data_IF_431570357280
#
_entry.id   IF_431570357280
#
_cell.length_a   1.000
_cell.length_b   1.000
_cell.length_c   1.000
_cell.angle_alpha   90.00
_cell.angle_beta   90.00
_cell.angle_gamma   90.00
#
_symmetry.space_group_name_H-M   'P 1'
#
loop_
_entity.id
_entity.type
_entity.pdbx_description
1 polymer ?
#
# COMPACT_ATOMS: atom_id res chain seq x y z
N UNK A 1 -8.38 -32.34 -55.36
CA UNK A 1 -7.32 -32.09 -54.10
C UNK A 1 -8.49 -31.38 -53.31
N UNK A 2 -9.20 -31.18 -52.28
CA UNK A 2 -9.70 -30.66 -51.46
C UNK A 2 -8.91 -30.64 -49.97
N UNK A 3 -8.24 -29.34 -50.03
CA UNK A 3 -7.31 -28.83 -49.09
C UNK A 3 -8.84 -29.29 -47.71
N UNK A 4 -8.56 -30.49 -46.83
CA UNK A 4 -9.17 -30.74 -45.40
C UNK A 4 -8.92 -28.99 -44.58
N UNK A 5 -10.04 -28.79 -43.72
CA UNK A 5 -9.18 -27.53 -43.17
C UNK A 5 -8.85 -27.79 -42.00
N UNK A 6 -7.77 -27.32 -41.15
CA UNK A 6 -7.11 -27.28 -40.37
C UNK A 6 -7.78 -27.62 -38.77
N UNK A 7 -8.77 -28.29 -38.34
CA UNK A 7 -9.41 -28.70 -37.60
C UNK A 7 -8.72 -29.05 -36.24
N UNK A 8 -7.27 -29.81 -36.36
CA UNK A 8 -6.84 -30.97 -35.51
C UNK A 8 -6.17 -30.06 -34.51
N UNK A 9 -5.97 -28.93 -34.08
CA UNK A 9 -5.23 -28.21 -33.18
C UNK A 9 -5.94 -27.32 -32.43
N UNK A 10 -6.70 -27.50 -31.97
CA UNK A 10 -7.95 -26.99 -31.10
C UNK A 10 -8.02 -27.65 -29.48
N UNK A 11 -7.01 -28.53 -29.58
CA UNK A 11 -6.86 -28.94 -28.28
C UNK A 11 -5.40 -27.37 -27.30
N UNK A 12 -5.96 -26.29 -27.72
CA UNK A 12 -5.42 -25.22 -26.86
C UNK A 12 -6.08 -25.16 -25.39
N UNK A 13 -5.23 -25.95 -24.46
CA UNK A 13 -5.22 -26.37 -23.58
C UNK A 13 -6.38 -25.64 -22.53
N UNK A 14 -7.63 -24.98 -22.11
CA UNK A 14 -7.78 -23.89 -21.38
C UNK A 14 -6.76 -24.68 -20.28
N UNK A 15 -6.44 -23.08 -19.44
CA UNK A 15 -5.05 -22.95 -18.86
C UNK A 15 -6.30 -23.26 -17.42
N UNK A 16 -5.49 -24.18 -16.20
CA UNK A 16 -6.34 -24.24 -15.12
C UNK A 16 -6.51 -23.38 -14.46
N UNK A 17 -6.96 -22.70 -13.50
CA UNK A 17 -6.73 -21.89 -12.64
C UNK A 17 -5.43 -22.25 -11.66
N UNK A 18 -4.88 -23.48 -11.29
CA UNK A 18 -4.43 -23.69 -10.72
C UNK A 18 -3.14 -23.33 -11.46
N UNK A 19 -2.55 -24.17 -12.57
CA UNK A 19 -1.35 -23.63 -13.25
C UNK A 19 -1.15 -21.83 -13.55
N UNK A 20 -2.19 -21.03 -13.29
CA UNK A 20 -1.57 -19.67 -13.31
C UNK A 20 -1.12 -18.99 -11.94
N UNK A 21 -1.78 -20.14 -10.82
CA UNK A 21 -1.21 -19.95 -9.41
C UNK A 21 0.32 -20.30 -9.40
N UNK A 22 0.98 -21.44 -10.05
CA UNK A 22 1.87 -22.18 -10.43
C UNK A 22 2.95 -21.12 -11.26
N UNK A 23 2.24 -20.29 -11.78
CA UNK A 23 2.78 -18.89 -12.75
C UNK A 23 2.93 -18.06 -11.67
N UNK A 24 2.26 -17.55 -10.76
CA UNK A 24 3.02 -16.53 -9.97
C UNK A 24 4.11 -16.65 -9.28
N UNK A 25 5.12 -15.45 -8.93
CA UNK A 25 5.73 -15.49 -8.49
C UNK A 25 5.86 -16.27 -6.87
N UNK A 26 6.83 -17.04 -6.20
CA UNK A 26 6.56 -17.62 -4.92
C UNK A 26 5.97 -16.61 -3.90
N UNK A 27 6.75 -14.93 -4.24
CA UNK A 27 6.31 -14.00 -3.19
C UNK A 27 4.93 -13.35 -3.23
N UNK A 28 4.45 -13.05 -4.30
CA UNK A 28 3.27 -12.58 -4.84
C UNK A 28 2.19 -13.38 -4.50
N UNK A 29 2.21 -14.55 -4.12
CA UNK A 29 1.22 -15.69 -4.33
C UNK A 29 1.50 -15.50 -3.25
N UNK A 30 2.15 -15.92 -2.40
CA UNK A 30 2.29 -15.82 -0.54
C UNK A 30 1.09 -14.46 -0.57
N UNK A 31 1.52 -13.03 -0.94
CA UNK A 31 0.59 -11.77 -1.06
C UNK A 31 -0.92 -12.04 -1.13
N UNK A 32 -1.17 -12.77 -2.53
CA UNK A 32 -2.27 -12.91 -2.99
C UNK A 32 -3.24 -13.86 -1.61
N UNK A 33 -2.42 -15.01 -1.35
CA UNK A 33 -3.07 -15.97 -0.43
C UNK A 33 -3.10 -14.92 1.15
N UNK A 34 -2.32 -14.33 1.36
CA UNK A 34 -2.33 -13.76 3.01
C UNK A 34 -3.73 -12.39 2.80
N UNK A 35 -4.00 -11.84 2.02
CA UNK A 35 -4.88 -10.71 1.66
C UNK A 35 -6.18 -11.53 1.70
N UNK A 36 -5.92 -13.04 0.44
CA UNK A 36 -7.37 -13.13 0.99
C UNK A 36 -8.12 -13.72 2.07
N UNK A 37 -6.91 -14.37 3.17
CA UNK A 37 -6.99 -15.13 4.38
C UNK A 37 -7.40 -13.62 5.22
N UNK A 38 -7.28 -12.44 5.07
CA UNK A 38 -6.84 -11.86 5.90
C UNK A 38 -8.54 -10.70 5.66
N UNK A 39 -8.76 -11.03 4.46
CA UNK A 39 -10.34 -10.63 3.53
C UNK A 39 -11.43 -11.32 4.49
N UNK A 40 -11.38 -12.75 4.28
CA UNK A 40 -11.90 -13.69 4.29
C UNK A 40 -13.32 -13.25 5.24
N UNK A 41 -13.57 -12.42 6.31
CA UNK A 41 -14.73 -12.26 7.09
C UNK A 41 -15.18 -10.75 6.35
N UNK A 42 -14.43 -10.25 5.45
CA UNK A 42 -15.16 -9.00 5.05
C UNK A 42 -15.82 -8.81 3.85
N UNK A 43 -14.93 -9.82 3.01
CA UNK A 43 -16.04 -10.60 2.11
C UNK A 43 -17.49 -11.10 1.87
N UNK A 44 -18.07 -11.09 0.72
CA UNK A 44 -19.32 -11.83 0.92
C UNK A 44 -19.14 -13.58 1.50
N UNK A 45 -20.43 -13.25 2.15
CA UNK A 45 -20.48 -14.93 3.36
C UNK A 45 -20.55 -16.21 2.47
N UNK A 46 -20.97 -15.92 1.04
CA UNK A 46 -20.44 -17.16 0.18
C UNK A 46 -19.51 -17.58 -0.28
N UNK A 47 -18.54 -16.37 -0.24
CA UNK A 47 -17.20 -16.60 -0.64
C UNK A 47 -15.98 -17.15 0.69
N UNK A 48 -16.30 -16.36 1.59
CA UNK A 48 -15.67 -16.37 2.62
C UNK A 48 -16.08 -18.13 3.10
N UNK A 49 -16.98 -18.38 3.73
CA UNK A 49 -17.53 -20.32 3.51
C UNK A 49 -16.76 -21.00 2.36
N UNK A 50 -16.86 -20.40 0.77
CA UNK A 50 -16.74 -21.23 0.03
C UNK A 50 -14.67 -21.51 0.68
N UNK A 51 -13.82 -20.37 0.94
CA UNK A 51 -12.50 -20.74 1.58
C UNK A 51 -12.39 -21.37 2.65
N UNK A 52 -13.13 -21.49 3.29
CA UNK A 52 -12.94 -21.80 4.75
C UNK A 52 -13.24 -23.52 4.51
N UNK A 53 -14.05 -24.01 3.60
CA UNK A 53 -14.37 -25.62 3.03
C UNK A 53 -13.50 -25.79 2.41
N UNK A 54 -12.87 -25.44 1.11
CA UNK A 54 -11.84 -25.64 0.50
C UNK A 54 -10.53 -25.53 1.77
N UNK A 55 -10.13 -25.12 2.78
CA UNK A 55 -8.65 -24.67 3.35
C UNK A 55 -9.47 -26.16 4.16
N UNK A 56 -10.37 -26.19 4.72
CA UNK A 56 -10.86 -28.01 5.49
C UNK A 56 -10.45 -29.29 4.76
N UNK A 57 -10.54 -28.92 3.33
CA UNK A 57 -10.84 -30.12 2.76
C UNK A 57 -9.07 -30.56 2.31
N UNK A 58 -8.41 -29.27 2.11
CA UNK A 58 -6.64 -29.32 1.10
C UNK A 58 -5.78 -29.46 2.51
N UNK A 59 -6.52 -28.55 3.26
CA UNK A 59 -5.00 -28.24 4.10
C UNK A 59 -4.98 -29.50 5.66
N UNK A 60 -3.80 -29.41 5.99
CA UNK A 60 -3.32 -30.23 7.52
C UNK A 60 -2.69 -29.76 8.25
N UNK A 61 -2.83 -29.21 9.47
CA UNK A 61 -1.98 -28.56 10.73
C UNK A 61 -2.59 -29.29 11.79
N UNK A 62 -1.05 -29.79 12.10
CA UNK A 62 -0.73 -29.86 13.57
C UNK A 62 -1.06 -29.34 14.56
N UNK A 63 -1.91 -29.60 15.64
CA UNK A 63 -2.52 -29.35 16.79
C UNK A 63 -4.36 -28.32 16.40
N UNK A 64 -4.97 -28.42 14.83
CA UNK A 64 -5.91 -28.05 14.37
C UNK A 64 -6.87 -29.18 14.01
N UNK A 65 -8.21 -29.14 14.72
CA UNK A 65 -8.94 -30.56 14.19
C UNK A 65 -9.65 -29.94 13.35
N UNK A 66 -10.06 -28.33 12.94
CA UNK A 66 -10.13 -27.19 12.03
C UNK A 66 -9.44 -26.37 11.26
N UNK A 67 -8.74 -26.47 10.62
CA UNK A 67 -7.39 -25.77 10.15
C UNK A 67 -8.29 -24.47 9.44
N UNK A 68 -9.73 -24.28 9.23
CA UNK A 68 -10.06 -22.47 8.92
C UNK A 68 -9.55 -21.99 9.84
N UNK A 69 -9.96 -22.23 11.33
CA UNK A 69 -9.93 -21.45 12.48
C UNK A 69 -8.77 -21.01 12.93
N UNK A 70 -7.61 -21.49 11.94
CA UNK A 70 -6.15 -20.86 12.45
C UNK A 70 -5.87 -19.39 11.66
N UNK A 71 -5.02 -18.70 12.78
CA UNK A 71 -4.74 -17.14 12.49
C UNK A 71 -3.84 -17.60 10.88
N UNK A 72 -4.35 -15.92 10.15
CA UNK A 72 -4.21 -15.90 9.01
C UNK A 72 -2.62 -16.16 8.22
N UNK A 73 -1.55 -15.70 9.45
CA UNK A 73 -0.30 -15.97 8.96
C UNK A 73 0.35 -17.23 9.29
N UNK A 74 -0.42 -18.02 10.01
CA UNK A 74 -0.48 -19.51 10.36
C UNK A 74 -0.59 -20.24 9.15
N UNK A 75 -1.92 -19.93 8.54
CA UNK A 75 -2.41 -20.52 7.07
C UNK A 75 -1.72 -19.84 5.69
N UNK A 76 -0.84 -18.90 5.42
CA UNK A 76 -0.49 -18.35 4.23
C UNK A 76 0.22 -19.21 4.01
N UNK A 77 1.73 -19.99 4.19
CA UNK A 77 2.01 -20.84 3.72
C UNK A 77 1.83 -22.36 4.09
N UNK A 78 0.97 -22.93 4.42
CA UNK A 78 0.60 -24.28 3.81
C UNK A 78 -0.90 -23.99 2.86
N UNK A 79 -1.58 -22.85 2.67
CA UNK A 79 -2.51 -22.96 1.45
C UNK A 79 -1.48 -22.27 0.42
N UNK A 80 -0.96 -21.54 -0.01
CA UNK A 80 0.62 -21.06 -0.74
C UNK A 80 0.75 -22.56 -1.05
N UNK A 81 1.58 -23.78 -0.22
CA UNK A 81 2.65 -24.96 -0.84
C UNK A 81 1.07 -25.99 -1.23
N UNK A 82 -0.16 -25.60 -1.59
CA UNK A 82 -1.30 -26.82 -1.52
C UNK A 82 -2.38 -25.66 -2.74
N UNK A 83 -2.10 -24.68 -2.95
CA UNK A 83 -2.99 -23.74 -3.50
C UNK A 83 -2.77 -24.33 -5.52
N UNK A 84 -1.63 -24.78 -5.75
CA UNK A 84 -1.62 -25.30 -7.59
C UNK A 84 -2.52 -26.88 -7.23
N UNK A 85 -2.29 -27.61 -5.93
CA UNK A 85 -2.44 -28.90 -6.15
C UNK A 85 -4.29 -29.18 -5.73
N UNK A 86 -5.27 -27.93 -5.67
CA UNK A 86 -6.58 -28.01 -5.32
C UNK A 86 -6.66 -26.97 -6.23
N UNK A 87 -7.86 -27.16 -7.37
CA UNK A 87 -8.59 -26.03 -8.24
C UNK A 87 -9.82 -25.54 -6.91
N UNK A 88 -10.32 -26.22 -5.97
CA UNK A 88 -11.27 -25.83 -5.19
C UNK A 88 -10.76 -24.44 -4.15
N UNK A 89 -9.82 -24.74 -3.87
CA UNK A 89 -8.38 -23.41 -3.18
C UNK A 89 -7.85 -22.73 -3.84
N UNK A 90 -7.70 -22.53 -5.35
CA UNK A 90 -7.35 -21.73 -6.50
C UNK A 90 -8.49 -20.64 -6.10
N UNK A 91 -9.99 -21.34 -6.25
CA UNK A 91 -10.78 -21.02 -6.97
C UNK A 91 -11.52 -20.14 -5.34
N UNK A 92 -11.29 -20.46 -4.37
CA UNK A 92 -11.94 -19.66 -3.32
C UNK A 92 -10.83 -18.75 -2.99
N UNK A 93 -9.63 -18.65 -2.95
CA UNK A 93 -8.69 -17.86 -2.37
C UNK A 93 -8.63 -16.77 -3.92
N UNK A 94 -8.85 -17.12 -4.91
CA UNK A 94 -8.80 -15.97 -6.30
C UNK A 94 -9.95 -15.40 -6.03
N UNK A 95 -11.17 -16.21 -5.80
CA UNK A 95 -12.75 -14.97 -5.55
C UNK A 95 -12.52 -14.44 -4.45
N UNK A 96 -12.02 -14.36 -3.18
CA UNK A 96 -11.78 -13.79 -2.07
C UNK A 96 -11.15 -13.05 -2.02
N UNK A 97 -10.05 -13.10 -2.91
CA UNK A 97 -9.12 -12.32 -3.28
C UNK A 97 -9.26 -10.94 -3.84
N UNK A 98 -10.16 -11.49 -5.20
CA UNK A 98 -10.64 -10.51 -6.04
C UNK A 98 -11.66 -9.22 -5.23
N UNK A 99 -12.91 -9.95 -4.42
CA UNK A 99 -13.50 -9.52 -3.59
C UNK A 99 -13.24 -8.47 -2.58
N UNK A 100 -11.71 -8.69 -2.70
CA UNK A 100 -11.17 -7.75 -0.57
C UNK A 100 -10.60 -6.60 -2.11
N UNK A 101 -10.37 -6.69 -3.78
CA UNK A 101 -10.34 -5.60 -4.26
C UNK A 101 -11.00 -5.09 -5.13
N UNK A 102 -12.63 -4.38 -4.60
CA UNK A 102 -13.78 -4.17 -5.21
C UNK A 102 -13.30 -2.95 -5.87
N UNK A 103 -12.68 -1.46 -5.61
CA UNK A 103 -12.22 -0.75 -6.27
C UNK A 103 -11.23 -0.82 -7.33
N UNK A 104 -10.39 -2.01 -6.99
CA UNK A 104 -9.63 -2.25 -8.86
C UNK A 104 -10.43 -2.77 -9.65
N UNK A 105 -11.28 -4.10 -8.64
CA UNK A 105 -11.85 -4.79 -9.71
C UNK A 105 -13.19 -3.85 -10.82
N UNK A 106 -13.87 -2.57 -9.80
CA UNK A 106 -14.23 -1.50 -10.88
C UNK A 106 -13.47 -0.79 -11.57
N UNK A 107 -12.30 -0.59 -11.31
CA UNK A 107 -11.54 0.09 -12.65
C UNK A 107 -11.22 -0.45 -13.50
N UNK A 108 -11.04 -1.59 -13.67
CA UNK A 108 -10.30 -2.80 -14.77
C UNK A 108 -11.89 -3.15 -15.48
N UNK A 109 -12.75 -3.58 -15.01
CA UNK A 109 -13.99 -3.82 -15.42
C UNK A 109 -14.37 -2.54 -16.19
N UNK A 110 -14.46 -1.34 -15.68
CA UNK A 110 -15.10 -0.02 -16.06
C UNK A 110 -14.19 0.28 -17.47
N UNK A 111 -12.44 0.00 -17.67
CA UNK A 111 -12.08 0.08 -18.52
C UNK A 111 -12.31 -0.40 -19.89
N UNK A 112 -12.25 -2.38 -19.55
CA UNK A 112 -12.23 -3.14 -20.08
C UNK A 112 -13.52 -2.53 -21.14
N UNK A 113 -15.07 -2.60 -20.41
CA UNK A 113 -16.22 -2.21 -20.73
C UNK A 113 -16.25 -0.92 -21.74
N UNK A 114 -15.21 0.12 -21.29
CA UNK A 114 -14.73 1.32 -22.47
C UNK A 114 -15.02 1.34 -23.61
N UNK A 115 -13.55 -0.07 -23.74
CA UNK A 115 -12.58 -0.60 -24.70
C UNK A 115 -13.46 -1.44 -25.84
N UNK A 116 -14.92 -1.95 -25.37
CA UNK A 116 -15.67 -2.97 -25.75
C UNK A 116 -15.01 -4.29 -25.68
N UNK A 117 -14.12 -4.47 -24.83
CA UNK A 117 -13.73 -5.30 -24.28
C UNK A 117 -14.58 -6.40 -23.44
N UNK A 118 -14.52 -7.75 -23.31
CA UNK A 118 -15.18 -9.12 -22.83
C UNK A 118 -14.67 -8.59 -21.36
N UNK A 119 -15.85 -8.88 -20.05
CA UNK A 119 -15.50 -8.81 -18.89
C UNK A 119 -16.68 -9.89 -18.35
N UNK A 120 -16.35 -11.31 -18.92
CA UNK A 120 -16.97 -12.52 -19.16
C UNK A 120 -16.41 -13.48 -17.33
N UNK A 121 -15.59 -13.06 -16.97
CA UNK A 121 -14.75 -13.69 -15.37
C UNK A 121 -14.62 -15.10 -15.95
N UNK A 122 -13.74 -15.81 -15.04
CA UNK A 122 -13.44 -17.22 -14.87
C UNK A 122 -14.26 -17.91 -14.75
N UNK A 123 -14.08 -19.31 -15.46
CA UNK A 123 -15.46 -20.12 -15.70
C UNK A 123 -15.20 -21.18 -14.15
N UNK A 124 -15.46 -20.72 -13.56
CA UNK A 124 -15.66 -21.19 -11.69
C UNK A 124 -16.04 -22.49 -11.49
N UNK A 125 -16.75 -22.76 -12.34
CA UNK A 125 -17.55 -24.07 -12.88
C UNK A 125 -16.80 -25.50 -13.23
N UNK A 126 -16.07 -25.03 -14.18
CA UNK A 126 -14.70 -25.89 -14.84
C UNK A 126 -13.24 -25.56 -14.33
N UNK A 127 -13.04 -24.92 -12.91
CA UNK A 127 -11.76 -24.25 -12.86
C UNK A 127 -11.17 -23.83 -13.77
N UNK A 128 -11.34 -23.11 -14.96
CA UNK A 128 -10.60 -22.57 -16.54
C UNK A 128 -11.10 -20.96 -16.49
N UNK A 129 -10.03 -20.49 -17.65
CA UNK A 129 -9.97 -18.96 -17.97
C UNK A 129 -10.74 -19.71 -19.54
N UNK A 130 -11.19 -18.79 -19.81
CA UNK A 130 -12.51 -18.73 -21.06
C UNK A 130 -11.79 -18.63 -22.09
N UNK A 131 -10.33 -18.19 -22.49
CA UNK A 131 -9.48 -17.53 -23.47
C UNK A 131 -8.43 -17.15 -23.13
N UNK A 132 -7.91 -16.78 -23.91
CA UNK A 132 -6.59 -16.16 -23.89
C UNK A 132 -6.49 -14.72 -24.49
N UNK A 133 -5.31 -13.85 -24.09
CA UNK A 133 -5.17 -12.66 -24.48
C UNK A 133 -4.18 -12.71 -25.69
N UNK A 134 -4.18 -11.99 -26.27
CA UNK A 134 -3.02 -11.87 -26.63
C UNK A 134 -2.04 -10.81 -26.84
N UNK A 135 -1.08 -11.20 -26.39
CA UNK A 135 0.29 -10.28 -25.56
C UNK A 135 0.66 -8.83 -26.03
N UNK A 136 0.31 -8.27 -26.95
CA UNK A 136 0.30 -6.90 -26.93
C UNK A 136 -0.75 -6.64 -26.80
N UNK A 137 -1.87 -6.73 -26.87
CA UNK A 137 -2.86 -6.08 -26.04
C UNK A 137 -2.88 -6.31 -24.35
N UNK A 138 -2.70 -7.28 -24.12
CA UNK A 138 -2.58 -7.01 -22.32
C UNK A 138 -1.55 -6.38 -21.69
N UNK A 139 -0.90 -6.25 -23.01
CA UNK A 139 0.56 -5.32 -22.29
C UNK A 139 0.17 -4.20 -22.28
N UNK A 140 -0.20 -3.66 -23.11
CA UNK A 140 -1.21 -2.33 -23.14
C UNK A 140 -2.37 -2.12 -22.33
N UNK A 141 -2.82 -2.47 -22.08
CA UNK A 141 -4.02 -2.21 -21.46
C UNK A 141 -3.69 -2.63 -19.95
N UNK A 142 -2.83 -3.52 -19.66
CA UNK A 142 -1.76 -3.51 -18.54
C UNK A 142 -1.15 -2.35 -18.47
N UNK A 143 -0.58 -1.97 -18.90
CA UNK A 143 0.46 -0.29 -18.61
C UNK A 143 -0.86 0.53 -18.49
N UNK A 144 -1.67 0.72 -19.31
CA UNK A 144 -3.24 1.88 -19.06
C UNK A 144 -3.40 1.71 -17.85
N UNK A 145 -3.76 1.27 -17.20
CA UNK A 145 -4.69 0.88 -16.39
C UNK A 145 -3.26 1.14 -14.58
N UNK A 146 -1.96 0.66 -14.88
CA UNK A 146 -1.01 0.78 -13.81
C UNK A 146 -0.98 2.19 -14.23
N UNK A 147 -0.70 3.16 -15.26
CA UNK A 147 0.01 4.75 -15.25
C UNK A 147 -1.40 4.86 -14.92
N UNK A 148 -2.73 4.71 -15.06
CA UNK A 148 -3.31 5.70 -14.56
C UNK A 148 -3.91 5.21 -12.88
N UNK A 149 -3.59 4.13 -12.52
CA UNK A 149 -3.54 4.06 -10.72
C UNK A 149 -2.63 4.12 -9.85
N UNK A 150 -2.13 4.89 -9.09
CA UNK A 150 -1.00 5.00 -8.40
C UNK A 150 -0.82 3.89 -6.53
N UNK A 151 -2.03 3.00 -6.24
CA UNK A 151 -2.23 2.63 -5.77
C UNK A 151 -2.31 0.88 -5.69
N UNK A 152 -2.06 0.94 -6.64
CA UNK A 152 -2.08 -0.65 -7.10
C UNK A 152 -0.77 -1.73 -7.85
N UNK A 153 -0.13 -2.32 -7.17
CA UNK A 153 0.84 -2.95 -8.20
C UNK A 153 0.25 -3.77 -9.52
N UNK A 154 1.61 -3.52 -10.55
CA UNK A 154 1.40 -4.19 -11.65
C UNK A 154 0.76 -5.90 -11.79
N UNK A 155 1.65 -6.25 -10.57
CA UNK A 155 0.97 -7.87 -10.73
C UNK A 155 -0.29 -8.07 -9.92
N UNK A 156 -0.79 -6.88 -9.00
CA UNK A 156 -2.09 -6.88 -8.64
C UNK A 156 -3.21 -6.41 -9.82
N UNK A 157 -2.73 -5.76 -11.05
CA UNK A 157 -3.63 -5.29 -12.24
C UNK A 157 -3.66 -5.91 -12.75
N UNK A 158 -2.83 -6.84 -13.42
CA UNK A 158 -2.36 -8.32 -14.24
C UNK A 158 -3.07 -9.27 -13.76
N UNK A 159 -3.23 -9.43 -12.56
CA UNK A 159 -4.26 -10.49 -11.91
C UNK A 159 -5.61 -10.48 -11.92
N UNK A 160 -6.01 -8.97 -11.74
CA UNK A 160 -7.67 -8.70 -12.03
C UNK A 160 -7.69 -8.56 -13.34
N UNK A 161 -7.37 -7.93 -14.15
CA UNK A 161 -7.27 -7.97 -15.73
C UNK A 161 -7.23 -9.73 -16.23
N UNK A 162 -6.80 -10.39 -15.89
CA UNK A 162 -6.84 -11.79 -15.92
C UNK A 162 -8.18 -12.40 -15.30
N UNK A 163 -8.52 -11.84 -14.32
CA UNK A 163 -9.75 -12.02 -13.62
C UNK A 163 -11.49 -11.68 -14.05
N UNK A 164 -11.00 -10.18 -14.55
CA UNK A 164 -12.17 -9.72 -15.16
C UNK A 164 -12.37 -10.27 -16.46
N UNK A 165 -11.39 -10.20 -16.90
CA UNK A 165 -11.99 -11.07 -18.40
C UNK A 165 -11.63 -12.33 -18.98
N UNK A 166 -12.03 -13.09 -17.83
CA UNK A 166 -11.43 -14.32 -17.51
C UNK A 166 -10.97 -15.08 -18.79
N UNK A 167 -9.96 -14.29 -19.31
CA UNK A 167 -9.00 -14.63 -20.27
C UNK A 167 -7.48 -14.69 -19.35
N UNK A 168 -6.32 -15.60 -19.73
CA UNK A 168 -5.48 -15.73 -19.18
C UNK A 168 -4.18 -15.37 -20.34
N UNK A 169 -2.89 -14.79 -20.33
CA UNK A 169 -1.54 -14.82 -21.07
C UNK A 169 -1.22 -16.08 -21.41
N UNK A 170 -1.20 -16.31 -22.84
CA UNK A 170 -0.42 -16.97 -23.34
C UNK A 170 1.03 -17.36 -22.63
N UNK A 171 1.76 -18.33 -21.84
CA UNK A 171 3.27 -18.70 -21.51
C UNK A 171 3.32 -19.17 -22.41
N UNK A 172 4.72 -19.16 -23.35
CA UNK A 172 5.17 -19.91 -24.61
C UNK A 172 6.12 -20.86 -23.81
N UNK A 173 5.60 -21.98 -23.20
CA UNK A 173 6.03 -23.05 -22.60
C UNK A 173 7.11 -23.80 -23.74
N UNK A 174 7.25 -23.09 -25.02
CA UNK A 174 7.84 -24.36 -25.93
C UNK A 174 9.38 -23.40 -26.63
N UNK A 175 9.90 -22.69 -25.90
CA UNK A 175 11.10 -22.08 -25.90
C UNK A 175 12.51 -22.78 -25.41
N UNK A 176 11.85 -23.55 -24.51
CA UNK A 176 13.07 -24.73 -23.67
C UNK A 176 13.62 -25.69 -24.37
N UNK A 177 13.65 -25.74 -26.38
CA UNK A 177 14.34 -26.59 -26.81
C UNK A 177 15.34 -25.46 -27.04
N UNK A 178 16.77 -26.17 -26.17
CA UNK A 178 18.06 -26.23 -26.44
C UNK A 178 18.69 -24.78 -25.75
N UNK A 179 18.30 -23.94 -25.03
CA UNK A 179 19.16 -22.86 -24.40
C UNK A 179 19.85 -23.73 -22.80
N UNK A 180 20.78 -23.33 -21.98
CA UNK A 180 21.20 -23.89 -21.14
C UNK A 180 20.41 -23.39 -20.17
N UNK A 181 19.87 -23.79 -18.86
CA UNK A 181 18.99 -23.66 -17.59
C UNK A 181 19.58 -22.16 -16.78
N UNK A 182 18.96 -20.70 -17.31
CA UNK A 182 19.29 -19.75 -16.74
C UNK A 182 18.52 -18.56 -16.85
N UNK A 183 17.10 -18.63 -17.86
CA UNK A 183 16.23 -17.65 -18.23
C UNK A 183 15.25 -17.97 -18.33
N UNK A 184 14.63 -17.90 -16.67
CA UNK A 184 13.26 -18.31 -16.95
C UNK A 184 12.67 -16.81 -16.72
N UNK A 185 11.79 -16.16 -17.44
CA UNK A 185 11.20 -15.20 -17.68
C UNK A 185 10.11 -14.94 -16.91
N UNK A 186 11.23 -14.04 -15.81
CA UNK A 186 10.33 -13.70 -14.93
C UNK A 186 9.79 -12.32 -15.24
N UNK A 187 8.60 -12.10 -14.70
CA UNK A 187 7.72 -10.95 -14.67
C UNK A 187 7.86 -9.75 -14.59
N UNK A 188 8.73 -9.51 -13.41
CA UNK A 188 9.86 -8.74 -12.78
C UNK A 188 10.74 -8.11 -13.90
N UNK A 189 11.12 -8.35 -15.15
CA UNK A 189 12.32 -8.05 -15.39
C UNK A 189 12.23 -7.14 -16.85
N UNK A 190 11.23 -6.15 -16.72
CA UNK A 190 11.09 -5.17 -18.15
C UNK A 190 11.21 -3.73 -17.97
N UNK A 191 12.27 -3.28 -17.23
CA UNK A 191 12.63 -1.98 -17.11
C UNK A 191 14.30 -1.86 -16.22
N UNK A 192 15.12 -1.92 -16.44
CA UNK A 192 16.16 -1.54 -16.58
C UNK A 192 16.62 -1.39 -17.44
N UNK A 193 17.08 -0.29 -17.74
CA UNK A 193 17.98 1.04 -18.90
C UNK A 193 18.87 1.64 -17.82
N UNK A 194 20.17 0.96 -18.15
CA UNK A 194 21.26 1.23 -17.52
C UNK A 194 21.13 2.99 -18.29
N UNK A 195 21.62 3.87 -16.76
CA UNK A 195 21.04 5.19 -17.19
C UNK A 195 22.99 5.66 -17.22
N UNK A 196 23.60 5.55 -18.63
CA UNK A 196 24.78 6.41 -18.54
C UNK A 196 24.84 7.83 -18.38
N UNK A 197 25.47 7.68 -16.82
CA UNK A 197 25.34 9.27 -16.22
C UNK A 197 26.69 9.50 -16.90
N UNK A 198 27.09 10.56 -17.95
CA UNK A 198 28.22 11.31 -18.61
C UNK A 198 28.50 12.42 -17.37
N UNK A 199 29.45 12.19 -17.07
CA UNK A 199 29.38 13.68 -15.91
C UNK A 199 29.85 14.48 -16.33
N UNK A 200 28.79 16.04 -16.52
CA UNK A 200 28.90 16.86 -16.77
C UNK A 200 29.51 17.62 -16.04
N UNK A 201 30.69 18.56 -15.82
CA UNK A 201 31.32 19.46 -15.02
C UNK A 201 30.61 20.63 -15.24
N UNK A 202 29.81 21.18 -14.38
CA UNK A 202 29.55 22.58 -14.15
C UNK A 202 30.54 23.54 -13.52
N UNK A 203 30.42 24.37 -14.33
CA UNK A 203 31.59 25.69 -13.83
C UNK A 203 30.61 26.39 -12.38
N UNK A 204 32.11 27.08 -12.00
CA UNK A 204 31.27 27.84 -10.53
C UNK A 204 30.96 29.25 -11.58
N UNK A 205 30.12 30.11 -10.94
CA UNK A 205 29.60 31.38 -11.24
C UNK A 205 30.40 32.13 -10.42
N UNK A 206 31.08 33.32 -11.35
CA UNK A 206 31.74 34.44 -10.88
C UNK A 206 31.06 35.41 -10.32
N UNK A 207 31.13 35.73 -9.14
CA UNK A 207 30.56 37.03 -8.13
C UNK A 207 30.64 38.58 -8.99
N UNK A 208 30.27 38.94 -9.51
CA UNK A 208 30.06 40.49 -10.31
C UNK A 208 29.03 41.42 -9.40
N UNK A 209 29.86 42.07 -8.48
CA UNK A 209 28.98 42.91 -7.65
C UNK A 209 28.55 44.02 -8.20
N UNK A 210 27.40 44.28 -8.31
CA UNK A 210 26.66 45.55 -9.11
C UNK A 210 26.36 46.95 -8.40
N UNK A 211 26.46 47.69 -7.87
CA UNK A 211 26.95 49.28 -7.72
C UNK A 211 25.31 49.50 -7.07
N UNK A 212 25.41 50.32 -5.65
CA UNK A 212 23.82 51.01 -4.94
C UNK A 212 23.56 52.32 -6.04
N UNK A 213 22.77 52.00 -6.96
CA UNK A 213 22.28 53.75 -7.18
C UNK A 213 21.23 54.01 -6.10
N UNK A 214 21.78 54.86 -5.38
CA UNK A 214 20.49 55.51 -4.38
C UNK A 214 19.64 56.31 -5.24
N UNK A 215 17.97 55.97 -5.46
CA UNK A 215 17.32 56.89 -5.54
C UNK A 215 16.31 58.26 -4.53
N UNK A 216 16.49 58.82 -4.62
CA UNK A 216 15.65 60.05 -3.94
C UNK A 216 14.60 60.13 -3.97
N UNK A 217 13.27 60.71 -3.32
CA UNK A 217 12.18 60.53 -3.31
C UNK A 217 11.58 61.25 -4.45
N UNK A 218 10.43 60.83 -4.82
CA UNK A 218 9.85 61.59 -5.78
C UNK A 218 8.56 61.84 -5.14
N UNK A 219 7.74 62.78 -5.53
CA UNK A 219 6.58 63.53 -4.90
C UNK A 219 5.14 62.93 -5.30
N UNK A 220 4.41 63.06 -4.61
CA UNK A 220 2.75 62.42 -4.62
C UNK A 220 2.09 62.95 -5.72
N UNK A 221 1.19 61.75 -6.67
CA UNK A 221 0.58 62.75 -7.22
C UNK A 221 -0.92 63.11 -7.05
N UNK A 222 -1.91 64.24 -7.26
CA UNK A 222 -3.06 64.16 -7.16
C UNK A 222 -3.96 63.75 -8.13
N UNK A 223 -5.33 63.48 -7.50
CA UNK A 223 -6.19 62.89 -8.13
C UNK A 223 -6.87 63.28 -8.89
N UNK A 224 -6.89 62.36 -10.52
CA UNK A 224 -8.07 62.88 -11.51
C UNK A 224 -9.24 61.75 -11.53
N UNK A 225 -10.01 62.43 -12.43
CA UNK A 225 -11.34 62.27 -11.92
C UNK A 225 -11.76 60.78 -12.71
N UNK A 226 -12.81 60.16 -12.11
CA UNK A 226 -13.17 58.64 -12.58
C UNK A 226 -13.62 58.62 -13.22
N UNK A 227 -13.65 58.30 -14.59
CA UNK A 227 -14.71 57.87 -16.13
C UNK A 227 -15.19 56.36 -15.27
N UNK A 228 -16.70 56.35 -16.17
CA UNK A 228 -17.46 55.58 -15.79
C UNK A 228 -17.19 54.05 -15.61
N UNK A 229 -17.77 53.04 -14.69
CA UNK A 229 -17.36 51.51 -14.68
C UNK A 229 -17.53 50.87 -16.03
N UNK A 230 -16.33 50.54 -16.83
CA UNK A 230 -16.64 49.29 -17.79
C UNK A 230 -16.57 48.22 -16.45
N UNK A 231 -17.16 47.22 -16.47
CA UNK A 231 -16.41 45.99 -15.83
C UNK A 231 -15.36 45.42 -16.13
N UNK A 232 -14.39 45.24 -15.35
CA UNK A 232 -13.41 44.38 -15.93
C UNK A 232 -13.69 43.34 -15.96
N UNK A 233 -13.22 42.68 -17.64
CA UNK A 233 -12.84 41.35 -17.65
C UNK A 233 -12.30 40.58 -16.47
N UNK A 234 -13.20 39.15 -15.78
CA UNK A 234 -12.93 38.64 -15.32
C UNK A 234 -11.53 37.89 -15.25
N UNK A 235 -11.09 38.41 -14.26
CA UNK A 235 -9.59 38.14 -13.88
C UNK A 235 -9.66 36.32 -13.73
N UNK A 236 -8.54 35.39 -14.41
CA UNK A 236 -8.20 34.54 -14.37
C UNK A 236 -8.46 33.93 -12.84
N UNK A 237 -9.10 33.03 -12.32
CA UNK A 237 -9.47 32.29 -11.25
C UNK A 237 -8.08 32.09 -10.62
N UNK A 238 -7.81 32.72 -9.64
CA UNK A 238 -6.26 32.22 -9.27
C UNK A 238 -6.07 31.34 -8.34
N UNK A 239 -5.05 30.47 -8.85
CA UNK A 239 -4.82 28.79 -8.56
C UNK A 239 -5.23 28.42 -7.07
N UNK A 240 -6.25 27.38 -6.91
CA UNK A 240 -7.24 27.46 -5.67
C UNK A 240 -6.25 26.45 -4.86
N UNK A 241 -5.57 26.79 -3.68
CA UNK A 241 -4.61 25.72 -2.99
C UNK A 241 -5.02 24.12 -2.31
N UNK A 242 -5.87 23.91 -2.71
CA UNK A 242 -6.02 22.49 -2.74
C UNK A 242 -6.81 22.13 -3.94
N UNK A 243 -5.71 21.37 -4.90
CA UNK A 243 -6.31 20.75 -6.03
C UNK A 243 -6.87 19.64 -5.83
N UNK A 244 -8.17 19.47 -5.73
CA UNK A 244 -8.77 18.05 -6.65
C UNK A 244 -8.75 18.09 -8.33
N UNK A 245 -7.18 17.29 -7.98
CA UNK A 245 -6.72 17.13 -9.42
C UNK A 245 -7.76 17.41 -10.79
N UNK A 246 -8.49 16.50 -10.80
CA UNK A 246 -9.21 15.73 -12.20
C UNK A 246 -10.50 17.26 -12.53
N UNK A 247 -10.93 17.73 -11.34
CA UNK A 247 -11.91 18.80 -11.99
C UNK A 247 -11.33 20.20 -11.79
N UNK A 248 -10.23 20.38 -11.36
CA UNK A 248 -9.59 21.50 -11.62
C UNK A 248 -8.80 21.48 -13.32
N UNK A 249 -8.14 20.66 -13.70
CA UNK A 249 -8.00 20.25 -15.03
C UNK A 249 -8.61 20.38 -15.98
N UNK A 250 -10.08 19.87 -15.81
CA UNK A 250 -10.80 19.85 -16.87
C UNK A 250 -11.55 21.14 -16.96
N UNK A 251 -11.66 22.01 -15.94
CA UNK A 251 -12.03 23.37 -15.84
C UNK A 251 -10.71 24.34 -16.08
N UNK A 252 -9.80 23.95 -16.76
CA UNK A 252 -8.51 24.46 -17.10
C UNK A 252 -8.70 24.03 -18.62
N UNK A 253 -9.07 22.77 -19.29
CA UNK A 253 -8.88 22.67 -20.45
C UNK A 253 -10.18 22.93 -20.90
N UNK A 254 -11.41 23.23 -20.07
CA UNK A 254 -12.82 24.17 -20.63
C UNK A 254 -12.30 25.56 -21.17
N UNK A 255 -11.77 26.29 -20.07
CA UNK A 255 -11.60 27.32 -19.89
C UNK A 255 -10.69 28.01 -21.31
N UNK A 256 -9.28 27.35 -21.37
CA UNK A 256 -8.55 27.42 -22.68
C UNK A 256 -9.41 26.99 -24.02
N UNK A 257 -10.09 26.13 -24.20
CA UNK A 257 -11.24 25.93 -25.06
C UNK A 257 -12.03 26.62 -25.58
N UNK A 258 -12.23 27.78 -24.26
CA UNK A 258 -13.11 28.99 -24.89
C UNK A 258 -12.86 29.98 -25.12
N UNK A 259 -11.18 30.24 -24.79
CA UNK A 259 -10.83 31.36 -25.64
C UNK A 259 -10.50 31.55 -27.14
N UNK A 260 -10.27 32.38 -27.97
CA UNK A 260 -9.96 32.19 -29.31
C UNK A 260 -8.66 32.80 -29.65
N UNK A 261 -8.46 31.98 -30.51
CA UNK A 261 -6.74 32.03 -30.74
C UNK A 261 -5.84 33.24 -30.73
N UNK A 262 -6.82 34.55 -31.18
CA UNK A 262 -6.61 35.90 -31.14
C UNK A 262 -6.84 36.78 -29.90
N UNK A 263 -6.98 35.83 -28.86
CA UNK A 263 -7.39 36.55 -27.85
C UNK A 263 -5.77 36.67 -26.87
N UNK A 264 -5.67 38.34 -26.91
CA UNK A 264 -4.93 38.62 -26.07
C UNK A 264 -4.55 37.79 -25.02
N UNK A 265 -5.39 37.20 -24.41
CA UNK A 265 -5.16 36.41 -23.20
C UNK A 265 -4.96 35.14 -23.33
N UNK A 266 -4.62 34.32 -24.59
CA UNK A 266 -4.02 33.22 -25.23
C UNK A 266 -2.71 33.41 -25.00
N UNK A 267 -1.45 34.25 -25.22
CA UNK A 267 -0.09 34.50 -24.91
C UNK A 267 -0.04 34.17 -23.82
N UNK A 268 -0.63 34.63 -22.32
CA UNK A 268 -0.56 34.76 -21.17
C UNK A 268 -0.80 33.56 -20.45
N UNK A 269 -2.29 32.91 -20.39
CA UNK A 269 -2.60 32.11 -20.01
C UNK A 269 -2.31 30.73 -20.48
N UNK A 270 -2.01 30.52 -21.75
CA UNK A 270 -1.47 29.21 -22.28
C UNK A 270 0.03 29.32 -21.48
N UNK A 271 0.86 29.45 -21.27
CA UNK A 271 2.03 29.23 -20.36
C UNK A 271 1.86 29.33 -19.15
N UNK A 272 1.31 30.35 -18.43
CA UNK A 272 0.59 29.89 -16.93
C UNK A 272 0.00 28.19 -16.96
N UNK A 273 -1.01 27.73 -17.80
CA UNK A 273 -1.48 26.63 -17.47
C UNK A 273 -0.15 25.64 -17.72
N UNK A 274 0.85 25.66 -18.84
CA UNK A 274 1.67 24.65 -18.87
C UNK A 274 2.58 24.73 -17.72
N UNK A 275 2.76 26.13 -17.34
CA UNK A 275 3.90 26.14 -16.23
C UNK A 275 2.89 25.54 -14.92
N UNK A 276 1.43 25.45 -14.65
CA UNK A 276 1.17 24.50 -13.35
C UNK A 276 0.63 23.24 -13.82
N UNK A 277 0.47 23.00 -14.74
CA UNK A 277 0.55 21.41 -15.15
C UNK A 277 2.19 20.58 -14.84
N UNK A 278 2.69 21.45 -15.36
CA UNK A 278 4.40 21.53 -15.20
C UNK A 278 5.03 21.24 -13.83
N UNK A 279 4.17 21.81 -12.86
CA UNK A 279 4.65 22.24 -11.45
C UNK A 279 3.71 20.67 -10.65
N UNK A 280 2.36 20.82 -11.34
CA UNK A 280 1.62 19.35 -10.92
C UNK A 280 2.26 18.02 -10.99
N UNK A 281 2.98 18.14 -12.13
CA UNK A 281 3.52 16.75 -12.88
C UNK A 281 4.75 17.01 -11.71
N UNK A 282 5.69 17.82 -11.42
CA UNK A 282 7.00 17.68 -10.90
C UNK A 282 6.55 16.83 -9.32
N UNK A 283 5.15 17.59 -9.26
CA UNK A 283 5.02 17.57 -7.42
C UNK A 283 4.54 16.23 -7.39
N UNK A 284 4.01 15.54 -8.12
CA UNK A 284 2.98 14.06 -8.12
C UNK A 284 4.74 13.13 -8.52
N UNK A 285 5.46 13.09 -9.32
CA UNK A 285 6.61 12.98 -9.58
C UNK A 285 7.46 12.71 -8.40
N UNK A 286 7.44 13.97 -7.51
CA UNK A 286 8.38 13.97 -6.33
C UNK A 286 7.48 13.20 -5.14
N UNK A 287 6.36 13.01 -5.23
CA UNK A 287 5.09 12.24 -4.32
C UNK A 287 5.31 10.79 -4.31
N UNK A 288 6.00 10.70 -5.40
CA UNK A 288 5.73 8.92 -5.80
C UNK A 288 6.94 8.32 -5.84
N UNK A 289 8.15 9.10 -5.82
CA UNK A 289 9.24 8.91 -5.68
C UNK A 289 9.77 8.97 -3.91
N UNK A 290 9.57 9.66 -3.31
CA UNK A 290 9.28 9.35 -1.62
C UNK A 290 8.48 8.34 -1.18
N UNK A 291 7.38 8.33 -1.74
CA UNK A 291 6.60 7.27 -1.27
C UNK A 291 7.20 5.93 -1.24
N UNK A 292 7.77 5.82 -2.84
CA UNK A 292 8.47 4.73 -3.39
C UNK A 292 9.94 4.21 -2.13
N UNK A 293 10.34 5.48 -2.12
CA UNK A 293 11.61 5.58 -0.94
C UNK A 293 11.36 5.09 0.20
N UNK A 294 9.92 5.15 1.13
CA UNK A 294 9.30 5.24 1.91
C UNK A 294 8.56 3.45 2.49
N UNK A 295 8.32 2.96 1.08
CA UNK A 295 8.14 1.54 1.36
C UNK A 295 9.37 1.14 1.25
N UNK A 296 10.25 1.29 0.46
CA UNK A 296 11.58 0.81 0.43
C UNK A 296 12.22 0.66 1.77
N UNK A 297 12.52 1.58 2.54
CA UNK A 297 12.59 1.95 3.68
C UNK A 297 12.25 1.21 5.10
N UNK A 298 10.58 0.95 4.82
CA UNK A 298 9.62 0.26 5.88
C UNK A 298 9.98 -1.12 5.65
N UNK A 299 10.24 -1.62 4.27
CA UNK A 299 10.12 -3.08 3.95
C UNK A 299 12.15 -3.33 4.41
N UNK A 300 13.26 -2.65 4.11
CA UNK A 300 14.42 -2.60 4.90
C UNK A 300 14.14 -3.17 6.50
N UNK A 301 13.38 -1.96 7.02
CA UNK A 301 13.98 -2.25 8.60
C UNK A 301 12.98 -3.33 9.02
N UNK A 302 11.73 -3.76 7.86
CA UNK A 302 10.87 -5.02 8.53
C UNK A 302 11.25 -6.60 8.46
N UNK A 303 12.73 -6.47 7.05
CA UNK A 303 13.22 -7.55 6.66
C UNK A 303 14.40 -7.83 8.14
N UNK A 304 15.14 -6.52 7.47
CA UNK A 304 16.57 -6.46 8.89
C UNK A 304 16.24 -6.90 10.78
N UNK A 305 15.04 -5.80 11.01
CA UNK A 305 14.79 -6.43 12.24
C UNK A 305 13.70 -6.85 12.84
N UNK A 306 13.45 -7.37 12.07
CA UNK A 306 12.02 -8.87 12.29
C UNK A 306 11.88 -9.07 13.50
N UNK A 307 13.52 -9.77 14.16
CA UNK A 307 13.03 -10.27 15.30
C UNK A 307 13.30 -9.38 16.54
N UNK A 308 13.84 -8.28 16.43
CA UNK A 308 13.82 -7.23 17.31
C UNK A 308 12.38 -6.43 17.35
N UNK A 309 11.78 -6.01 16.55
CA UNK A 309 10.43 -5.73 16.60
C UNK A 309 9.31 -6.96 16.88
N UNK A 310 9.33 -8.10 16.71
CA UNK A 310 8.92 -9.02 16.87
C UNK A 310 8.86 -9.34 19.15
N UNK A 311 9.69 -9.13 19.35
CA UNK A 311 10.60 -8.97 20.79
C UNK A 311 9.94 -7.59 21.42
N UNK A 312 10.12 -6.56 21.26
CA UNK A 312 9.08 -5.49 21.30
C UNK A 312 7.39 -5.63 21.54
N UNK A 313 7.09 -6.49 20.69
CA UNK A 313 5.34 -6.89 20.59
C UNK A 313 5.16 -6.01 19.70
N UNK A 314 5.39 -5.37 18.54
CA UNK A 314 5.04 -4.30 17.15
C UNK A 314 5.07 -5.00 16.14
N UNK A 315 3.87 -4.91 15.55
CA UNK A 315 3.56 -5.41 14.33
C UNK A 315 3.67 -3.95 13.53
N UNK A 316 3.75 -4.25 12.10
CA UNK A 316 4.71 -3.43 11.30
C UNK A 316 3.23 -3.60 10.10
N UNK A 317 2.41 -4.43 10.04
CA UNK A 317 1.70 -4.56 9.02
C UNK A 317 0.66 -3.57 8.66
N UNK A 318 0.64 -2.44 9.89
CA UNK A 318 -0.21 -0.86 9.15
C UNK A 318 0.65 -0.16 8.54
N UNK A 319 1.58 -0.43 8.30
CA UNK A 319 2.61 0.24 7.89
C UNK A 319 2.01 1.08 6.23
N UNK A 320 1.73 1.44 5.90
CA UNK A 320 1.10 1.63 4.73
C UNK A 320 1.54 3.25 4.05
N UNK A 321 2.28 3.73 3.51
CA UNK A 321 2.63 4.95 2.75
C UNK A 321 1.66 5.24 1.43
N UNK A 322 0.39 4.65 1.20
CA UNK A 322 -0.66 4.95 0.64
C UNK A 322 -1.68 6.31 1.18
N UNK A 323 -1.88 6.25 2.48
CA UNK A 323 -2.68 7.39 3.26
C UNK A 323 -1.78 9.10 2.96
N UNK A 324 -0.28 8.80 3.19
CA UNK A 324 0.74 10.20 3.32
C UNK A 324 0.49 11.14 1.52
N UNK A 325 -0.77 11.96 2.05
CA UNK A 325 -0.47 13.03 0.37
C UNK A 325 0.04 13.91 0.14
N UNK A 326 0.73 14.55 1.35
CA UNK A 326 1.33 15.75 0.97
C UNK A 326 2.93 14.85 1.30
N UNK A 327 3.62 16.44 0.75
CA UNK A 327 4.84 15.96 0.70
C UNK A 327 5.63 16.00 1.82
N UNK A 328 5.92 17.15 2.70
CA UNK A 328 5.53 17.41 3.51
C UNK A 328 5.64 15.90 5.05
N UNK A 329 4.85 15.50 5.04
CA UNK A 329 4.03 14.07 5.22
C UNK A 329 5.03 13.13 5.15
N UNK A 330 5.04 12.92 4.04
CA UNK A 330 6.16 11.97 3.57
C UNK A 330 7.79 12.03 3.65
N UNK A 331 8.38 13.37 3.59
CA UNK A 331 9.35 13.65 4.09
C UNK A 331 9.79 12.94 5.89
N UNK A 332 8.60 14.02 6.28
CA UNK A 332 8.83 13.54 8.03
C UNK A 332 8.83 11.76 8.33
N UNK A 333 7.79 11.69 7.89
CA UNK A 333 7.81 9.77 7.98
C UNK A 333 9.32 9.34 7.56
N UNK A 334 9.78 9.56 6.33
CA UNK A 334 10.96 8.93 5.96
C UNK A 334 11.79 9.39 7.05
N UNK A 335 11.73 10.82 7.41
CA UNK A 335 13.04 10.99 8.92
C UNK A 335 13.03 10.29 9.61
N UNK A 336 11.38 10.05 10.14
CA UNK A 336 11.38 9.43 11.34
C UNK A 336 11.40 7.44 11.00
N UNK A 337 11.45 6.93 9.87
CA UNK A 337 12.05 5.44 9.50
C UNK A 337 13.63 5.12 9.40
N UNK A 338 13.98 6.56 9.29
CA UNK A 338 15.61 6.52 9.23
C UNK A 338 16.27 6.37 10.98
N UNK A 339 15.44 7.29 11.85
CA UNK A 339 15.42 7.94 12.82
C UNK A 339 14.97 6.45 14.09
N UNK A 340 14.15 5.44 13.62
CA UNK A 340 13.65 4.23 13.92
C UNK A 340 14.53 3.23 13.61
N UNK A 341 15.74 3.29 12.21
CA UNK A 341 16.23 2.29 11.82
C UNK A 341 17.76 2.37 12.60
N UNK A 342 18.16 3.48 12.96
CA UNK A 342 19.14 3.76 14.09
C UNK A 342 18.69 3.11 15.10
N UNK A 343 18.12 3.82 15.89
CA UNK A 343 17.46 3.01 17.52
C UNK A 343 17.51 1.64 17.38
N UNK A 344 17.21 1.38 16.59
CA UNK A 344 16.72 -0.27 16.72
C UNK A 344 18.70 -0.91 16.19
N UNK A 345 19.31 -0.21 15.49
CA UNK A 345 20.91 -0.42 15.07
C UNK A 345 21.66 -0.72 17.00
N UNK A 346 21.12 0.55 17.28
CA UNK A 346 21.65 0.85 19.07
C UNK A 346 21.47 -0.36 19.76
N UNK A 347 20.00 -0.61 19.18
CA UNK A 347 18.89 -1.63 20.04
C UNK A 347 19.52 -3.23 20.11
N UNK A 348 19.93 -3.29 18.72
CA UNK A 348 20.45 -4.97 18.66
C UNK A 348 21.66 -5.01 18.95
N UNK A 349 22.91 -4.22 19.26
CA UNK A 349 24.14 -3.80 20.21
C UNK A 349 24.02 -4.44 21.63
N UNK A 350 22.63 -3.82 22.27
CA UNK A 350 22.42 -4.27 23.83
C UNK A 350 21.53 -5.23 23.89
N UNK A 351 20.69 -5.57 23.10
CA UNK A 351 19.46 -6.83 23.21
C UNK A 351 20.16 -8.14 23.68
N UNK A 352 21.43 -8.47 23.62
CA UNK A 352 22.34 -9.54 23.66
C UNK A 352 22.93 -10.04 25.23
N UNK A 353 22.53 -10.71 25.73
CA UNK A 353 22.79 -10.89 27.42
C UNK A 353 24.27 -11.02 27.49
N UNK A 354 24.61 -10.02 28.43
CA UNK A 354 26.29 -9.48 28.51
C UNK A 354 26.40 -10.90 29.18
N UNK A 355 27.75 -10.97 28.84
CA UNK A 355 28.99 -12.20 29.46
C UNK A 355 29.25 -11.94 30.82
N UNK A 356 29.12 -10.90 31.60
CA UNK A 356 29.09 -10.93 33.01
C UNK A 356 27.87 -10.08 33.36
N UNK A 357 27.77 -10.30 34.82
CA UNK A 357 26.71 -9.47 35.49
C UNK A 357 27.16 -7.86 35.31
N UNK A 358 27.96 -7.18 35.28
CA UNK A 358 28.36 -6.09 35.23
C UNK A 358 28.15 -5.30 33.91
N UNK A 359 28.17 -6.39 33.12
CA UNK A 359 27.58 -5.69 31.18
C UNK A 359 26.53 -6.16 31.36
N UNK A 360 26.31 -7.07 31.70
CA UNK A 360 24.00 -6.81 32.08
C UNK A 360 23.89 -5.84 32.18
N UNK A 361 23.97 -5.21 33.20
CA UNK A 361 23.21 -4.42 33.96
C UNK A 361 23.47 -3.11 33.39
N UNK A 362 25.36 -3.19 32.72
CA UNK A 362 25.45 -2.12 31.52
C UNK A 362 24.46 -1.37 30.77
N UNK A 363 24.19 -3.08 29.73
CA UNK A 363 23.24 -3.25 28.75
C UNK A 363 21.91 -3.37 28.90
N UNK A 364 21.35 -3.39 30.23
CA UNK A 364 20.26 -3.42 30.94
C UNK A 364 19.69 -1.95 30.84
N UNK A 365 20.81 -0.90 31.33
CA UNK A 365 20.25 0.02 31.40
C UNK A 365 19.87 1.29 30.04
N UNK A 366 20.99 0.62 29.58
CA UNK A 366 20.64 1.02 27.98
C UNK A 366 19.40 1.07 26.83
N UNK A 367 19.05 -0.89 27.53
CA UNK A 367 17.32 -0.52 26.83
C UNK A 367 16.57 0.01 27.01
N UNK A 368 16.50 0.00 28.86
CA UNK A 368 15.99 1.09 29.10
C UNK A 368 15.56 2.22 28.97
N UNK A 369 16.55 2.80 28.50
CA UNK A 369 16.98 4.23 27.83
C UNK A 369 16.36 4.25 26.23
N UNK A 370 16.39 3.49 25.24
CA UNK A 370 16.45 3.06 23.86
C UNK A 370 14.58 2.72 23.96
N UNK A 371 14.42 1.74 24.65
CA UNK A 371 12.94 0.81 24.02
C UNK A 371 11.91 2.50 24.27
N UNK A 372 11.61 3.12 25.75
CA UNK A 372 10.46 4.21 24.73
C UNK A 372 11.00 4.69 23.91
N UNK A 373 12.49 5.67 23.17
CA UNK A 373 12.33 6.11 22.10
C UNK A 373 12.11 5.64 20.93
N UNK A 374 12.24 3.96 20.83
CA UNK A 374 11.61 3.21 19.63
C UNK A 374 10.41 3.61 19.61
N UNK A 375 9.59 3.24 20.84
CA UNK A 375 8.33 3.06 20.71
C UNK A 375 7.67 4.37 20.38
N UNK A 376 8.15 5.21 21.18
CA UNK A 376 7.72 6.84 20.60
C UNK A 376 8.00 7.01 18.91
N UNK A 377 8.77 7.06 18.36
CA UNK A 377 9.13 6.99 17.01
C UNK A 377 7.93 5.99 16.38
N UNK A 378 7.93 4.91 16.54
CA UNK A 378 7.29 4.18 15.86
C UNK A 378 5.78 4.83 16.13
N UNK A 379 5.00 4.85 17.25
CA UNK A 379 3.83 5.78 17.91
C UNK A 379 3.52 6.99 16.47
N UNK A 380 4.97 7.84 16.61
CA UNK A 380 4.72 8.74 15.59
C UNK A 380 4.52 8.42 14.54
N UNK A 381 5.29 7.65 13.61
CA UNK A 381 4.98 6.99 12.45
C UNK A 381 3.78 6.30 12.37
N UNK A 382 3.15 5.43 13.48
CA UNK A 382 1.72 4.69 12.98
C UNK A 382 0.95 6.21 12.67
N UNK A 383 0.86 7.10 13.97
CA UNK A 383 -0.15 8.77 13.49
C UNK A 383 0.28 9.11 12.42
N UNK A 384 1.75 9.04 11.82
CA UNK A 384 1.23 10.04 10.28
C UNK A 384 0.56 9.11 8.97
N UNK A 385 0.69 7.50 9.24
CA UNK A 385 0.44 7.03 8.20
C UNK A 385 -0.87 6.53 8.48
N UNK A 386 -1.59 6.83 9.90
CA UNK A 386 -2.78 6.22 10.18
C UNK A 386 -4.08 7.56 10.08
N UNK A 387 -3.56 9.02 10.63
CA UNK A 387 -4.02 9.85 11.36
C UNK A 387 -4.76 10.11 9.57
N UNK A 388 -4.07 10.38 8.44
CA UNK A 388 -4.74 11.08 7.15
C UNK A 388 -5.94 10.68 7.35
N UNK A 389 -7.24 9.60 7.51
CA UNK A 389 -7.84 9.14 7.46
C UNK A 389 -9.35 10.21 8.18
N UNK A 390 -9.09 10.13 9.66
CA UNK A 390 -9.61 10.15 10.75
C UNK A 390 -10.15 11.72 10.82
N UNK A 391 -9.21 12.97 10.35
CA UNK A 391 -9.89 14.20 11.48
C UNK A 391 -10.37 15.33 10.40
N UNK A 392 -10.80 15.02 9.20
CA UNK A 392 -11.29 15.97 8.09
C UNK A 392 -12.76 16.27 8.23
N UNK A 393 -13.33 15.40 9.17
CA UNK A 393 -15.05 15.61 8.75
C UNK A 393 -15.25 15.26 9.93
N UNK A 394 -15.78 16.23 10.75
CA UNK A 394 -16.64 16.94 11.69
C UNK A 394 -16.54 17.59 12.76
N UNK A 395 -16.63 18.72 12.14
CA UNK A 395 -16.61 20.34 12.74
C UNK A 395 -17.37 21.42 12.43
N UNK A 396 -18.56 20.93 12.03
CA UNK A 396 -19.91 21.40 11.92
C UNK A 396 -20.75 21.44 12.84
N UNK A 397 -20.74 22.83 13.80
CA UNK A 397 -21.13 22.99 14.99
C UNK A 397 -22.68 22.63 14.64
N UNK A 398 -23.23 21.84 15.49
CA UNK A 398 -24.54 22.33 15.73
C UNK A 398 -24.90 22.93 17.66
N UNK A 399 -24.54 23.99 17.61
CA UNK A 399 -25.35 25.06 18.12
C UNK A 399 -26.97 24.81 18.51
N UNK A 400 -27.71 24.14 19.01
CA UNK A 400 -28.92 23.86 19.48
C UNK A 400 -29.21 23.49 20.71
N UNK A 401 -29.50 24.18 21.45
CA UNK A 401 -30.23 24.50 22.86
C UNK A 401 -31.25 24.11 23.13
N UNK A 402 -32.08 23.17 24.08
CA UNK A 402 -33.17 23.25 24.94
C UNK A 402 -33.45 21.82 24.91
N UNK A 403 -33.84 20.98 25.96
CA UNK A 403 -34.23 21.42 26.92
C UNK A 403 -35.29 20.65 27.80
N UNK A 404 -35.12 20.22 28.84
CA UNK A 404 -34.88 18.61 30.17
C UNK A 404 -36.88 18.42 29.64
N UNK A 405 -36.61 16.88 29.92
CA UNK A 405 -37.89 16.90 30.39
C UNK A 405 -37.62 15.29 31.71
N UNK A 406 -38.02 15.27 32.48
CA UNK A 406 -38.17 13.66 33.72
C UNK A 406 -38.89 13.10 33.30
N UNK A 407 -38.93 11.73 33.30
CA UNK A 407 -39.50 10.50 33.83
C UNK A 407 -39.02 9.03 34.00
N UNK A 408 -38.78 8.64 35.00
CA UNK A 408 -38.72 6.97 35.16
C UNK A 408 -40.34 6.19 34.60
N UNK A 409 -40.63 5.41 34.02
CA UNK A 409 -40.27 4.40 35.03
C UNK A 409 -40.10 3.27 34.98
N UNK A 410 -40.03 2.21 36.33
CA UNK A 410 -39.94 1.19 36.87
C UNK A 410 -40.31 0.19 35.84
N UNK A 411 -39.64 -0.79 35.20
CA UNK A 411 -39.86 -2.31 34.54
C UNK A 411 -39.46 -3.33 34.66
N UNK A 412 -39.50 -3.53 35.80
CA UNK A 412 -39.32 -5.44 36.14
C UNK A 412 -39.07 -5.99 34.31
N UNK A 413 -37.96 -7.21 34.29
CA UNK A 413 -38.37 -8.64 34.08
C UNK A 413 -37.17 -9.32 34.58
N UNK A 414 -37.53 -10.02 35.39
CA UNK A 414 -36.32 -11.25 35.85
C UNK A 414 -36.12 -12.44 34.75
N UNK A 415 -35.10 -12.92 34.81
CA UNK A 415 -34.93 -14.63 35.08
C UNK A 415 -34.41 -14.60 33.01
N UNK A 416 -33.80 -15.82 32.48
CA UNK A 416 -33.04 -16.61 33.55
C UNK A 416 -31.74 -17.16 32.79
N UNK A 417 -30.97 -17.76 33.61
CA UNK A 417 -29.75 -18.91 33.36
C UNK A 417 -29.27 -19.29 32.24
N UNK A 418 -27.42 -19.12 32.63
CA UNK A 418 -26.91 -20.41 31.65
C UNK A 418 -25.38 -20.03 31.62
N UNK A 419 -24.30 -19.78 32.44
CA UNK A 419 -23.68 -20.59 33.28
C UNK A 419 -23.24 -21.81 32.30
N UNK A 420 -21.83 -21.26 31.97
CA UNK A 420 -20.76 -22.41 31.60
C UNK A 420 -19.33 -21.54 31.75
N UNK A 421 -18.96 -21.91 32.95
CA UNK A 421 -17.57 -21.68 33.43
C UNK A 421 -15.90 -21.37 32.22
N UNK A 422 -15.24 -20.81 32.31
CA UNK A 422 -13.97 -21.09 31.92
C UNK A 422 -13.00 -19.78 32.77
N UNK A 423 -12.39 -20.38 33.48
CA UNK A 423 -11.28 -19.45 34.74
C UNK A 423 -10.06 -19.63 33.72
N UNK A 424 -10.22 -17.70 33.50
CA UNK A 424 -8.53 -17.56 33.01
C UNK A 424 -7.98 -17.07 34.31
N UNK A 425 -6.82 -18.68 34.21
CA UNK A 425 -5.98 -18.41 35.87
C UNK A 425 -4.95 -17.21 35.64
N UNK A 426 -5.13 -16.07 36.34
CA UNK A 426 -3.94 -15.17 35.79
C UNK A 426 -3.01 -15.22 36.44
N UNK A 427 -1.72 -16.06 35.79
CA UNK A 427 -0.16 -16.26 36.29
C UNK A 427 0.60 -14.88 36.12
N UNK A 428 0.00 -14.06 37.00
CA UNK A 428 0.90 -12.88 38.01
C UNK A 428 2.00 -13.71 38.67
N UNK A 429 3.02 -13.48 37.75
CA UNK A 429 4.52 -14.12 38.53
C UNK A 429 4.95 -12.83 39.71
N UNK A 430 4.81 -12.41 41.03
CA UNK A 430 5.12 -11.96 41.59
C UNK A 430 6.78 -12.82 42.19
N UNK A 431 8.07 -12.14 41.17
CA UNK A 431 9.31 -12.63 42.04
C UNK A 431 9.72 -11.57 43.06
N UNK A 432 9.29 -12.36 44.28
CA UNK A 432 10.02 -11.99 45.63
C UNK A 432 11.47 -12.42 45.52
N UNK A 433 12.22 -10.99 45.20
CA UNK A 433 13.78 -11.19 45.69
C UNK A 433 14.08 -11.74 47.34
N UNK A 434 14.14 -12.89 47.67
CA UNK A 434 15.09 -13.10 48.74
C UNK A 434 16.36 -12.25 48.77
N UNK A 435 16.87 -11.70 49.70
CA UNK A 435 17.89 -11.58 50.09
C UNK A 435 18.57 -12.65 50.56
N UNK A 436 20.02 -12.70 49.31
CA UNK A 436 20.68 -13.84 49.62
C UNK A 436 21.55 -13.32 51.15
N UNK A 437 21.64 -14.46 51.68
CA UNK A 437 21.94 -13.79 53.27
C UNK A 437 23.68 -14.73 52.95
N UNK A 438 24.68 -13.04 53.31
CA UNK A 438 25.78 -13.25 53.52
C UNK A 438 26.52 -13.88 54.92
N UNK A 439 27.18 -15.33 54.79
CA UNK A 439 26.78 -16.19 55.41
C UNK A 439 28.07 -17.59 55.39
N UNK A 440 29.25 -17.36 55.57
CA UNK A 440 30.54 -18.66 56.13
C UNK A 440 31.55 -18.77 54.91
N UNK A 441 32.42 -18.36 54.96
CA UNK A 441 33.88 -18.58 54.52
C UNK A 441 34.17 -19.59 55.78
N UNK A 442 34.75 -20.88 55.26
CA UNK A 442 35.29 -22.01 55.85
C UNK A 442 36.92 -21.47 55.98
N UNK A 443 37.50 -21.23 57.02
CA UNK A 443 38.87 -21.37 57.20
C UNK A 443 39.92 -22.17 56.87
N UNK A 444 40.97 -22.18 55.69
CA UNK A 444 41.83 -23.47 55.99
C UNK A 444 42.15 -24.24 56.92
N UNK A 445 42.28 -25.21 57.20
CA UNK A 445 42.72 -26.29 57.82
C UNK A 445 44.27 -26.57 58.08
N UNK A 446 45.25 -26.34 58.60
CA UNK A 446 46.60 -26.39 58.36
C UNK A 446 46.87 -28.24 58.52
#
# INVERSE_FOLDING_TARGET
MTRKPFEDNVSRAHLELTAMFEALSPEYRGSVVMRALRARDHVSTDSGRALDSAIRGSIRMVGYSNPALAISSALTEPVSSNIGKSEKLAIATLRVWAESMEELEKLVSGHLASQGLPTEYPDFENSRFRGFWDEDTWQKELDWIVDLSEIWSEEDVALMLCYVSGRTVVMDEDDDRDIGTDSFVEISSIRDKPAMVEAEKEPEPEEEEAPVVEQAPQPAPQPAPVPAAVVPPQRPPSAPAAINGPAILNQCIDYLSSLSPEDWNWNEAVPAFVDAVSNIRSLKSAQRERRSSLVAAHSEITQEFSADLEFLEQDTSFWSAQGLTELSELDRTLELASGLRNLLNEYREVRRPGATLSEELGRRERRFALEPRILDTMGLMRQAMTGGRGSRGGATGSDADSGGDSSEPSGLRSSNNGQTSGGRENYQTELTYEPLDDGIVPEPGD
#
